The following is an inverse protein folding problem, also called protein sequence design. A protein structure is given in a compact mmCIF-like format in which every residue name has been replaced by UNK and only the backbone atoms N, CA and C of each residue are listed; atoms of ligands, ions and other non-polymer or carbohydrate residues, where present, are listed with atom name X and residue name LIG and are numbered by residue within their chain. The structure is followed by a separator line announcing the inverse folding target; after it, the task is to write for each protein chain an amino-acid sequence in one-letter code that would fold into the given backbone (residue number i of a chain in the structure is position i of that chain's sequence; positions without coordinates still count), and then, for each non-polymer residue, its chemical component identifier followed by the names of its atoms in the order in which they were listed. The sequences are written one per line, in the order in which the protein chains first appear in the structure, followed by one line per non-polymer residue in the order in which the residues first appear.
data_IF_827923973151
#
_entry.id   IF_827923973151
#
_cell.length_a   1.000
_cell.length_b   1.000
_cell.length_c   1.000
_cell.angle_alpha   90.00
_cell.angle_beta   90.00
_cell.angle_gamma   90.00
#
_symmetry.space_group_name_H-M   'P 1'
#
loop_
_entity.id
_entity.type
_entity.pdbx_description
1 polymer ?
#
# COMPACT_ATOMS: atom_id res chain seq x y z
N UNK A 1 22.40 -0.52 1.92
CA UNK A 1 22.38 0.54 3.24
C UNK A 1 23.70 1.28 2.51
N UNK A 2 23.51 2.95 2.69
CA UNK A 2 24.98 3.74 2.54
C UNK A 2 24.76 4.30 3.90
N UNK A 3 26.20 4.27 4.37
CA UNK A 3 26.76 5.22 5.83
C UNK A 3 25.91 6.49 5.77
N UNK A 4 25.50 6.43 7.07
CA UNK A 4 24.76 7.58 7.82
C UNK A 4 23.33 7.61 7.31
N UNK A 5 22.67 8.78 7.51
CA UNK A 5 21.04 9.02 7.21
C UNK A 5 21.31 8.46 5.69
N UNK A 6 20.58 7.91 5.06
CA UNK A 6 20.37 7.79 3.49
C UNK A 6 18.63 7.20 3.45
N UNK A 7 18.34 7.44 2.04
CA UNK A 7 16.92 7.18 1.68
C UNK A 7 16.72 6.10 0.78
N UNK A 8 18.63 5.16 0.65
CA UNK A 8 18.56 4.25 -0.17
C UNK A 8 18.34 3.81 -1.37
N UNK A 9 18.05 5.02 -2.29
CA UNK A 9 17.65 4.99 -3.63
C UNK A 9 16.50 3.92 -3.87
N UNK A 10 15.59 3.58 -3.24
CA UNK A 10 14.03 2.73 -3.40
C UNK A 10 13.27 3.42 -2.81
N UNK A 11 11.71 2.76 -3.80
CA UNK A 11 10.67 3.37 -3.32
C UNK A 11 10.29 2.87 -1.56
N UNK A 12 9.43 3.28 -1.13
CA UNK A 12 9.49 2.81 0.69
C UNK A 12 8.64 1.52 0.59
N UNK A 13 8.65 1.02 1.58
CA UNK A 13 8.78 -0.94 1.62
C UNK A 13 8.52 -0.83 2.66
N UNK A 14 7.73 -1.81 3.00
CA UNK A 14 7.79 -2.77 4.62
C UNK A 14 9.17 -3.49 4.76
N UNK A 15 9.90 -4.43 5.74
CA UNK A 15 10.91 -4.72 5.47
C UNK A 15 10.65 -6.00 5.00
N UNK A 16 9.30 -6.34 4.48
CA UNK A 16 9.15 -7.78 3.81
C UNK A 16 9.02 -7.46 2.31
N UNK A 17 9.02 -6.12 1.27
CA UNK A 17 8.91 -5.44 0.40
C UNK A 17 7.76 -5.30 0.10
N UNK A 18 6.39 -5.64 0.37
CA UNK A 18 5.66 -4.54 0.36
C UNK A 18 5.62 -3.22 0.07
N UNK A 19 5.19 -2.19 -0.85
CA UNK A 19 5.10 -0.99 -0.85
C UNK A 19 3.96 -0.42 0.39
N UNK A 20 4.54 0.41 0.70
CA UNK A 20 3.61 1.54 1.69
C UNK A 20 3.19 2.89 1.27
N UNK A 21 3.43 3.18 0.06
CA UNK A 21 2.81 4.29 -0.64
C UNK A 21 1.91 3.75 -1.84
N UNK A 22 0.13 4.03 -1.21
CA UNK A 22 -0.74 3.51 -2.18
C UNK A 22 -1.19 2.63 -2.63
N UNK A 23 -0.26 1.37 -1.77
CA UNK A 23 -0.71 0.04 -1.80
C UNK A 23 -2.39 -0.69 -1.49
N UNK A 24 -2.90 -0.78 -2.17
CA UNK A 24 -4.12 -1.29 -1.09
C UNK A 24 -3.80 -2.82 -1.07
N UNK A 25 -4.25 -3.17 0.58
CA UNK A 25 -3.90 -4.40 0.55
C UNK A 25 -5.19 -5.33 0.44
N UNK A 26 -6.23 -5.09 0.42
CA UNK A 26 -7.50 -5.41 0.37
C UNK A 26 -7.85 -7.02 -0.71
N UNK A 27 -7.89 -8.09 -0.09
CA UNK A 27 -8.10 -8.89 -1.53
C UNK A 27 -9.16 -9.94 -1.51
N UNK A 28 -9.89 -10.08 -0.24
CA UNK A 28 -11.35 -10.41 -0.30
C UNK A 28 -12.28 -10.08 -1.08
N UNK A 29 -12.24 -10.90 -2.33
CA UNK A 29 -13.16 -10.95 -3.03
C UNK A 29 -14.65 -10.80 -2.62
N UNK A 30 -14.99 -12.08 -2.04
CA UNK A 30 -16.18 -12.71 -1.62
C UNK A 30 -17.10 -11.68 -1.37
N UNK A 31 -16.54 -10.56 -0.33
CA UNK A 31 -17.20 -9.54 0.48
C UNK A 31 -17.79 -8.39 -0.33
N UNK A 32 -16.82 -8.18 -1.48
CA UNK A 32 -16.51 -7.03 -1.97
C UNK A 32 -18.09 -6.57 -2.52
N UNK A 33 -18.91 -7.45 -3.02
CA UNK A 33 -20.29 -7.13 -3.66
C UNK A 33 -21.37 -6.16 -2.42
N UNK A 34 -21.02 -6.15 -0.70
CA UNK A 34 -21.76 -6.03 0.18
C UNK A 34 -20.89 -4.45 0.43
N UNK A 35 -20.01 -3.99 -0.19
CA UNK A 35 -19.32 -2.83 0.23
C UNK A 35 -19.85 -2.35 -0.93
N UNK A 36 -21.14 -0.64 -0.52
CA UNK A 36 -21.68 0.41 -0.86
C UNK A 36 -20.75 1.32 -1.55
N UNK A 37 -19.88 1.72 -0.74
CA UNK A 37 -18.68 2.77 -0.91
C UNK A 37 -17.44 2.43 -0.43
N UNK A 38 -16.40 2.80 -1.37
CA UNK A 38 -15.17 2.66 -0.67
C UNK A 38 -14.46 4.18 -0.74
N UNK A 39 -14.09 4.39 0.55
CA UNK A 39 -13.04 5.86 0.51
C UNK A 39 -12.90 6.72 -0.18
N UNK A 40 -11.89 6.47 -1.52
CA UNK A 40 -11.43 6.72 -2.57
C UNK A 40 -12.37 6.92 -3.60
N UNK A 41 -13.52 6.60 -3.45
CA UNK A 41 -14.45 6.36 -4.45
C UNK A 41 -14.90 8.12 -5.02
N UNK A 42 -14.69 8.57 -5.66
CA UNK A 42 -15.62 10.17 -6.11
C UNK A 42 -16.89 9.87 -6.02
N UNK A 43 -18.01 10.54 -5.75
CA UNK A 43 -19.09 10.79 -6.18
C UNK A 43 -19.69 10.88 -7.37
#
# INVERSE_FOLDING_TARGET
GGEGRTSGGRHPVTPWGVSTKGHKTRKNKRTNKLIVRRRGAKS
#
